data_IF_465822714545
#
_entry.id   IF_465822714545
#
_cell.length_a   1.000
_cell.length_b   1.000
_cell.length_c   1.000
_cell.angle_alpha   90.00
_cell.angle_beta   90.00
_cell.angle_gamma   90.00
#
_symmetry.space_group_name_H-M   'P 1'
#
loop_
_entity.id
_entity.type
_entity.pdbx_description
1 polymer ?
#
# COMPACT_ATOMS: atom_id res chain seq x y z
N UNK A 1 6.27 3.61 -8.23
CA UNK A 1 6.31 3.06 -7.17
C UNK A 1 8.27 2.62 -7.31
N UNK A 2 9.34 3.03 -6.23
CA UNK A 2 10.34 2.52 -6.14
C UNK A 2 10.68 0.77 -6.10
N UNK A 3 11.59 0.90 -6.23
CA UNK A 3 11.96 -0.94 -6.41
C UNK A 3 12.60 -1.49 -5.26
N UNK A 4 13.08 -0.97 -4.23
CA UNK A 4 13.88 -0.62 -2.84
C UNK A 4 13.67 0.42 -2.03
N UNK A 5 13.51 0.35 -0.45
CA UNK A 5 13.72 1.41 0.30
C UNK A 5 12.57 1.68 0.79
N UNK A 6 12.36 3.24 1.52
CA UNK A 6 11.17 3.42 1.85
C UNK A 6 10.69 4.52 0.76
N UNK A 7 9.31 3.91 0.88
CA UNK A 7 8.40 4.44 0.23
C UNK A 7 7.02 4.80 0.85
N UNK A 8 6.32 6.15 0.36
CA UNK A 8 5.08 6.47 0.84
C UNK A 8 3.93 6.75 -0.04
N UNK A 9 3.02 6.06 -0.06
CA UNK A 9 1.76 6.43 -0.53
C UNK A 9 0.62 6.29 0.24
N UNK A 10 -0.92 6.97 -0.24
CA UNK A 10 -2.40 6.85 -0.11
C UNK A 10 -2.02 5.66 -0.24
N UNK A 11 -3.37 5.14 0.79
CA UNK A 11 -3.85 3.67 1.08
C UNK A 11 -5.15 3.94 0.23
N UNK A 12 -6.11 3.11 -0.24
CA UNK A 12 -7.85 3.29 -0.53
C UNK A 12 -7.99 1.47 -0.22
N UNK A 13 -8.73 1.07 1.19
CA UNK A 13 -9.05 -0.24 1.40
C UNK A 13 -10.53 -0.56 1.01
N UNK A 14 -10.68 -1.45 0.49
CA UNK A 14 -11.94 -1.62 0.21
C UNK A 14 -13.44 -0.85 0.81
N UNK A 15 -12.82 -0.66 2.04
CA UNK A 15 -14.45 0.05 2.52
C UNK A 15 -14.37 1.58 2.29
N UNK A 16 -13.00 2.23 1.70
CA UNK A 16 -12.76 3.78 1.57
C UNK A 16 -14.08 4.08 -0.21
N UNK A 17 -15.03 4.11 0.31
CA UNK A 17 -16.44 4.63 -1.15
C UNK A 17 -15.93 6.30 -1.37
N UNK A 18 -15.39 7.23 -0.21
CA UNK A 18 -15.53 9.02 -0.77
C UNK A 18 -13.83 8.84 -0.21
N UNK A 19 -12.74 8.00 -0.61
CA UNK A 19 -11.28 7.86 -0.26
C UNK A 19 -10.66 9.30 -0.35
N UNK A 20 -10.75 10.04 -1.24
CA UNK A 20 -10.13 10.83 -1.92
C UNK A 20 -9.58 12.08 -1.03
N UNK A 21 -10.76 12.33 -0.27
CA UNK A 21 -10.34 13.35 0.98
C UNK A 21 -10.52 13.03 2.35
N UNK A 22 -9.91 11.51 2.59
CA UNK A 22 -9.96 10.95 3.95
C UNK A 22 -8.78 9.42 3.61
N UNK A 23 -7.73 9.76 3.02
CA UNK A 23 -6.85 8.57 2.52
C UNK A 23 -5.97 8.83 3.49
N UNK A 24 -5.73 7.38 4.51
CA UNK A 24 -4.58 7.21 5.23
C UNK A 24 -3.43 7.32 3.96
N UNK A 25 -2.34 7.53 4.72
CA UNK A 25 -0.69 7.42 3.76
C UNK A 25 -0.19 6.18 5.12
N UNK A 26 0.52 5.50 3.92
CA UNK A 26 1.43 4.05 4.69
C UNK A 26 2.61 4.67 3.81
N UNK A 27 3.31 3.54 4.79
CA UNK A 27 5.06 3.49 4.22
C UNK A 27 5.38 1.92 4.46
N UNK A 28 5.88 2.02 3.07
CA UNK A 28 6.48 0.68 2.74
C UNK A 28 8.15 0.42 3.18
N UNK A 29 8.38 -0.68 3.68
CA UNK A 29 10.25 -0.96 3.74
C UNK A 29 10.11 -1.84 2.27
N UNK A 30 10.64 -1.42 1.71
CA UNK A 30 10.88 -2.87 0.20
C UNK A 30 12.14 -3.48 0.32
N UNK A 31 12.70 -4.50 0.66
CA UNK A 31 13.72 -5.15 0.30
C UNK A 31 14.10 -6.63 -0.94
N UNK A 32 12.92 -6.87 -1.63
CA UNK A 32 13.21 -7.62 -2.59
C UNK A 32 12.30 -7.38 -3.48
N UNK A 33 12.89 -7.91 -4.55
CA UNK A 33 12.02 -7.67 -6.39
C UNK A 33 12.18 -9.02 -6.97
N UNK A 34 11.46 -9.38 -7.62
CA UNK A 34 10.86 -10.42 -8.14
C UNK A 34 10.33 -9.59 -10.00
N UNK A 35 10.71 -10.13 -10.78
CA UNK A 35 10.33 -10.25 -11.97
C UNK A 35 9.25 -11.05 -12.89
N UNK A 36 8.46 -11.34 -12.50
CA UNK A 36 7.54 -11.99 -13.94
C UNK A 36 6.94 -11.87 -14.57
N UNK A 37 7.70 -12.34 -16.17
CA UNK A 37 7.30 -11.62 -17.07
C UNK A 37 7.16 -10.21 -16.91
N UNK A 38 6.12 -9.55 -17.63
CA UNK A 38 5.94 -7.90 -17.37
C UNK A 38 5.60 -7.51 -16.23
N UNK A 39 5.17 -8.47 -15.07
CA UNK A 39 4.59 -8.08 -13.81
C UNK A 39 5.67 -7.77 -13.09
N UNK A 40 6.04 -6.93 -12.26
CA UNK A 40 7.27 -6.57 -11.13
C UNK A 40 6.42 -6.41 -9.65
N UNK A 41 6.68 -7.43 -8.71
CA UNK A 41 6.44 -7.69 -7.51
C UNK A 41 7.68 -7.24 -6.66
N UNK A 42 7.56 -6.12 -5.40
CA UNK A 42 8.10 -5.86 -4.91
C UNK A 42 7.82 -6.76 -3.37
N UNK A 43 8.31 -7.05 -2.52
CA UNK A 43 7.73 -7.24 -1.10
C UNK A 43 8.92 -7.11 -0.48
N UNK A 44 7.76 -6.57 0.98
CA UNK A 44 8.41 -5.74 2.25
C UNK A 44 7.78 -5.95 2.93
N UNK A 45 7.54 -4.91 4.07
CA UNK A 45 7.00 -4.56 5.15
C UNK A 45 5.89 -3.39 4.66
N UNK A 46 4.58 -3.20 5.20
CA UNK A 46 4.02 -1.92 5.25
C UNK A 46 3.08 -1.38 6.66
N UNK A 47 3.27 -0.55 6.65
CA UNK A 47 2.38 0.20 8.14
C UNK A 47 1.49 1.34 7.60
N UNK A 48 0.83 1.90 8.01
CA UNK A 48 0.66 3.36 8.55
C UNK A 48 1.66 4.39 8.80
N UNK A 49 1.67 5.81 8.34
CA UNK A 49 2.52 6.57 8.53
C UNK A 49 2.11 7.44 9.69
N UNK A 50 0.85 6.92 10.19
CA UNK A 50 0.91 7.80 11.49
C UNK A 50 -0.45 6.74 12.44
N UNK A 51 0.36 6.75 13.95
CA UNK A 51 -0.60 5.81 14.86
C UNK A 51 -1.67 6.02 15.00
N UNK A 52 -2.21 6.70 14.80
CA UNK A 52 -3.72 7.60 14.86
C UNK A 52 -4.82 7.08 13.63
N UNK A 53 -3.98 6.11 13.00
CA UNK A 53 -4.43 5.46 11.76
C UNK A 53 -5.65 4.19 12.02
N UNK A 54 -6.56 3.61 11.42
CA UNK A 54 -6.81 2.56 11.53
C UNK A 54 -6.70 0.98 11.32
N UNK A 55 -5.50 0.62 12.27
CA UNK A 55 -4.92 -0.10 12.29
C UNK A 55 -4.94 -1.83 11.99
N UNK A 56 -6.10 -1.78 12.32
CA UNK A 56 -7.05 -2.63 12.13
C UNK A 56 -7.25 -2.97 10.74
N UNK A 57 -7.50 -2.38 9.94
CA UNK A 57 -7.36 -2.84 8.30
C UNK A 57 -5.91 -3.64 7.85
N UNK A 58 -5.15 -3.08 8.23
CA UNK A 58 -3.90 -4.17 7.99
C UNK A 58 -3.99 -5.98 8.58
N UNK A 59 -5.14 -5.75 9.65
CA UNK A 59 -5.14 -7.64 9.49
C UNK A 59 -6.71 -7.88 8.91
N UNK A 60 -7.52 -7.00 8.61
CA UNK A 60 -9.10 -7.37 8.45
C UNK A 60 -8.71 -7.32 6.59
N UNK A 61 -8.09 -6.92 5.86
CA UNK A 61 -8.02 -6.95 4.56
C UNK A 61 -6.88 -7.90 4.40
N UNK A 62 -6.91 -8.59 2.88
CA UNK A 62 -6.00 -9.04 2.01
C UNK A 62 -5.38 -8.17 1.51
N UNK A 63 -5.76 -7.42 1.02
CA UNK A 63 -5.50 -6.49 -0.30
C UNK A 63 -5.79 -5.03 0.11
N UNK A 64 -5.24 -3.68 -0.50
CA UNK A 64 -5.48 -2.65 -0.76
C UNK A 64 -5.17 -1.94 -2.19
N UNK A 65 -5.47 -0.76 -2.36
CA UNK A 65 -4.56 0.13 -3.40
C UNK A 65 -3.98 1.08 -2.58
N UNK A 66 -2.66 1.54 -3.87
CA UNK A 66 -1.77 2.91 -3.57
C UNK A 66 -2.33 3.45 -4.85
N UNK A 67 -1.95 5.04 -4.74
CA UNK A 67 -2.37 6.05 -5.32
C UNK A 67 -0.95 6.79 -5.18
N UNK A 68 -0.51 7.62 -5.87
CA UNK A 68 -0.10 8.76 -6.86
C UNK A 68 -0.92 9.95 -7.23
N UNK A 69 -1.45 11.06 -6.30
CA UNK A 69 -2.54 11.62 -6.55
C UNK A 69 -3.54 11.34 -7.06
N UNK A 70 -4.20 10.90 -8.01
CA UNK A 70 -5.44 10.47 -9.07
C UNK A 70 -5.00 9.22 -9.23
N UNK A 71 -3.55 8.63 -9.94
CA UNK A 71 -3.21 7.65 -10.36
C UNK A 71 -3.44 6.82 -9.36
N UNK A 72 -4.17 5.35 -9.87
CA UNK A 72 -3.85 4.09 -9.06
C UNK A 72 -2.05 3.34 -9.74
N UNK A 73 -1.05 3.52 -8.36
CA UNK A 73 0.07 2.58 -8.62
C UNK A 73 0.44 1.81 -8.42
N UNK A 74 -0.30 0.62 -7.76
CA UNK A 74 -0.20 -0.79 -7.38
C UNK A 74 -1.34 -1.53 -6.32
N UNK A 75 -1.40 -2.33 -6.56
CA UNK A 75 -2.18 -3.23 -5.55
C UNK A 75 -1.66 -3.98 -4.81
N UNK A 76 -1.60 -3.73 -3.41
CA UNK A 76 -0.85 -4.29 -2.39
C UNK A 76 -1.66 -5.59 -1.49
N UNK A 77 -0.91 -6.80 -1.68
CA UNK A 77 -1.14 -7.85 -0.89
C UNK A 77 -0.49 -8.02 0.57
N UNK A 78 -1.56 -7.57 1.42
CA UNK A 78 -1.21 -8.00 2.93
C UNK A 78 -0.67 -9.58 2.90
N UNK A 79 0.54 -10.16 3.49
CA UNK A 79 0.82 -11.46 3.96
C UNK A 79 0.38 -12.10 5.54
N UNK A 80 -0.65 -12.52 6.16
CA UNK A 80 -1.04 -12.55 6.94
C UNK A 80 0.24 -14.04 7.38
#
# INVERSE_FOLDING_TARGET
MPLEGKYYSLSRFPEDEVWKINAWSVVFELKKKKIEGEIIVSYGTVDFLMNTAPQERMEKYECFEIYEGLKKVANVFLLH
#
